data_IF_939446888443
#
_entry.id   IF_939446888443
#
_cell.length_a   1.000
_cell.length_b   1.000
_cell.length_c   1.000
_cell.angle_alpha   90.00
_cell.angle_beta   90.00
_cell.angle_gamma   90.00
#
_symmetry.space_group_name_H-M   'P 1'
#
loop_
_entity.id
_entity.type
_entity.pdbx_description
1 polymer ?
#
# COMPACT_ATOMS: atom_id res chain seq x y z
N UNK A 1 -1.70 18.90 -1.36
CA UNK A 1 -2.07 17.88 -1.66
C UNK A 1 -0.88 16.35 -1.62
N UNK A 2 -1.68 15.73 -0.84
CA UNK A 2 -0.60 14.65 -0.62
C UNK A 2 -1.32 13.33 -1.35
N UNK A 3 -0.62 11.74 -1.18
CA UNK A 3 -1.10 10.66 -1.32
C UNK A 3 -1.10 10.05 0.28
N UNK A 4 -2.87 9.29 0.59
CA UNK A 4 -2.76 8.35 1.90
C UNK A 4 -3.60 7.55 1.18
N UNK A 5 -2.28 5.84 1.93
CA UNK A 5 -2.46 5.05 1.55
C UNK A 5 -2.58 3.84 2.74
N UNK A 6 -3.91 3.71 2.76
CA UNK A 6 -4.17 2.59 3.89
C UNK A 6 -4.33 1.48 3.73
N UNK A 7 -4.19 0.24 4.28
CA UNK A 7 -3.73 -1.15 3.89
C UNK A 7 -4.14 -2.37 5.46
N UNK A 8 -4.86 -2.96 4.92
CA UNK A 8 -5.28 -3.91 5.69
C UNK A 8 -5.85 -5.35 5.36
N UNK A 9 -5.84 -5.64 6.42
CA UNK A 9 -6.35 -7.72 6.01
C UNK A 9 -7.80 -7.55 6.84
N UNK A 10 -8.32 -7.96 5.82
CA UNK A 10 -10.24 -8.01 5.86
C UNK A 10 -10.72 -8.68 5.48
N UNK A 11 -9.83 -10.33 5.33
CA UNK A 11 -10.21 -11.11 4.35
C UNK A 11 -10.34 -12.30 5.24
N UNK A 12 -11.36 -13.11 5.55
CA UNK A 12 -11.17 -14.63 6.14
C UNK A 12 -11.00 -15.70 5.69
N UNK A 13 -9.91 -15.46 4.54
CA UNK A 13 -8.75 -16.49 4.02
C UNK A 13 -7.42 -15.64 4.08
N UNK A 14 -6.28 -16.12 4.71
CA UNK A 14 -5.17 -16.34 4.79
C UNK A 14 -4.14 -15.87 3.29
N UNK A 15 -4.99 -16.10 2.19
CA UNK A 15 -4.14 -16.69 1.11
C UNK A 15 -4.86 -15.85 -0.43
N UNK A 16 -5.83 -15.42 0.00
CA UNK A 16 -6.58 -14.44 -0.89
C UNK A 16 -8.12 -13.27 -0.63
N UNK A 17 -8.11 -12.53 -1.32
CA UNK A 17 -9.11 -12.02 -1.51
C UNK A 17 -10.29 -12.31 -2.23
N UNK A 18 -11.35 -12.28 -1.52
CA UNK A 18 -12.89 -13.18 -2.39
C UNK A 18 -13.25 -11.71 -3.43
N UNK A 19 -13.48 -11.92 -4.37
CA UNK A 19 -13.88 -11.66 -5.37
C UNK A 19 -15.19 -10.66 -4.72
N UNK A 20 -15.69 -10.89 -4.07
CA UNK A 20 -17.16 -10.32 -3.31
C UNK A 20 -16.73 -8.98 -2.50
N UNK A 21 -15.59 -9.14 -1.90
CA UNK A 21 -14.64 -8.29 -1.26
C UNK A 21 -14.46 -6.92 -2.40
N UNK A 22 -13.28 -7.45 -3.04
CA UNK A 22 -12.85 -6.91 -4.23
C UNK A 22 -13.98 -5.95 -5.16
N UNK A 23 -15.17 -6.65 -5.19
CA UNK A 23 -16.43 -5.60 -5.92
C UNK A 23 -16.52 -4.65 -4.80
N UNK A 24 -17.23 -5.23 -3.37
CA UNK A 24 -17.89 -4.36 -3.06
C UNK A 24 -16.90 -3.07 -2.55
N UNK A 25 -15.52 -3.33 -1.95
CA UNK A 25 -14.64 -2.09 -1.92
C UNK A 25 -14.65 -1.16 -3.15
N UNK A 26 -14.40 -1.87 -4.52
CA UNK A 26 -14.38 -1.02 -5.59
C UNK A 26 -15.63 -0.03 -5.83
N UNK A 27 -16.90 -0.85 -5.36
CA UNK A 27 -18.15 0.20 -5.76
C UNK A 27 -18.18 1.21 -4.33
N UNK A 28 -17.36 0.92 -3.47
CA UNK A 28 -17.59 1.74 -2.12
C UNK A 28 -16.88 3.04 -2.13
N UNK A 29 -15.62 2.84 -3.10
CA UNK A 29 -14.50 3.65 -2.90
C UNK A 29 -14.88 5.16 -3.52
N UNK A 30 -15.34 4.96 -4.50
CA UNK A 30 -16.28 6.64 -4.65
C UNK A 30 -16.47 7.52 -4.05
N UNK A 31 -17.47 6.64 -2.70
CA UNK A 31 -18.01 7.65 -1.76
C UNK A 31 -16.83 8.27 -1.41
N UNK A 32 -15.97 7.98 -1.33
CA UNK A 32 -14.20 9.26 -0.59
C UNK A 32 -14.56 10.39 -1.55
N UNK A 33 -15.03 10.74 -2.69
CA UNK A 33 -14.56 11.65 -3.27
C UNK A 33 -15.01 13.12 -2.73
N UNK A 34 -16.78 12.70 -2.02
CA UNK A 34 -17.87 13.10 -1.08
C UNK A 34 -17.22 13.44 -0.13
N UNK A 35 -15.72 12.98 0.32
CA UNK A 35 -15.38 13.05 1.53
C UNK A 35 -14.30 14.15 1.39
N UNK A 36 -13.85 14.40 0.35
CA UNK A 36 -13.13 15.54 -0.22
C UNK A 36 -11.76 14.67 -0.72
N UNK A 37 -11.70 13.28 -1.35
CA UNK A 37 -10.74 13.35 -1.93
C UNK A 37 -10.55 13.60 -3.57
N UNK A 38 -9.52 13.95 -3.65
CA UNK A 38 -9.76 14.14 -5.49
C UNK A 38 -9.84 12.94 -6.18
N UNK A 39 -9.19 12.28 -5.96
CA UNK A 39 -9.58 10.82 -6.45
C UNK A 39 -9.15 9.76 -5.46
N UNK A 40 -9.49 8.52 -5.37
CA UNK A 40 -9.28 7.42 -4.58
C UNK A 40 -9.51 5.70 -5.40
N UNK A 41 -8.80 4.94 -5.08
CA UNK A 41 -8.95 3.85 -5.55
C UNK A 41 -8.39 2.58 -5.00
N UNK A 42 -8.65 1.30 -4.94
CA UNK A 42 -8.47 -0.07 -4.38
C UNK A 42 -6.97 -0.23 -5.46
N UNK A 43 -5.36 0.35 -4.69
CA UNK A 43 -4.93 0.39 -5.58
C UNK A 43 -3.94 -1.12 -5.42
N UNK A 44 -3.95 -1.90 -4.14
CA UNK A 44 -2.98 -3.46 -4.41
C UNK A 44 -4.11 -4.02 -3.36
N UNK A 45 -3.75 -5.22 -4.41
CA UNK A 45 -4.77 -6.57 -3.85
C UNK A 45 -3.15 -7.45 -3.83
N UNK A 46 -2.80 -7.85 -2.14
CA UNK A 46 -1.46 -8.61 -2.05
C UNK A 46 -1.86 -9.95 -1.34
N UNK A 47 -1.85 -11.07 -2.01
CA UNK A 47 -2.47 -11.81 -1.06
C UNK A 47 -3.92 -11.80 -0.56
N UNK A 48 -4.16 -11.66 0.79
CA UNK A 48 -5.78 -11.39 1.41
C UNK A 48 -5.35 -9.58 1.80
N UNK A 49 -4.27 -9.24 1.72
CA UNK A 49 -4.24 -7.57 2.19
C UNK A 49 -4.98 -6.77 1.01
N UNK A 50 -5.79 -5.86 1.25
CA UNK A 50 -5.90 -4.63 0.45
C UNK A 50 -5.11 -3.74 0.53
N UNK A 51 -4.84 -2.75 0.14
CA UNK A 51 -4.82 -0.95 0.02
C UNK A 51 -5.78 -0.13 -0.56
N UNK A 52 -6.01 1.00 -0.13
CA UNK A 52 -7.14 1.94 -0.64
C UNK A 52 -6.55 2.91 -0.34
N UNK A 53 -5.83 3.98 -1.58
CA UNK A 53 -5.43 4.74 -1.65
C UNK A 53 -6.21 6.01 -2.25
N UNK A 54 -5.81 7.65 -2.17
CA UNK A 54 -6.33 8.92 -2.26
C UNK A 54 -5.40 9.41 -2.37
N UNK A 55 -5.62 10.59 -3.32
CA UNK A 55 -5.30 12.13 -3.25
C UNK A 55 -6.46 12.90 -2.51
N UNK A 56 -5.75 13.64 -1.80
CA UNK A 56 -6.24 14.31 -1.21
C UNK A 56 -5.42 15.92 -0.24
N UNK A 57 -6.14 16.68 -0.35
CA UNK A 57 -5.68 18.35 0.82
C UNK A 57 -5.20 17.97 2.10
N UNK A 58 -4.43 18.40 2.49
CA UNK A 58 -4.01 18.07 3.82
C UNK A 58 -5.07 18.90 5.32
N UNK A 59 -6.08 19.70 4.68
CA UNK A 59 -7.73 20.04 5.78
C UNK A 59 -8.55 19.18 5.22
N UNK A 60 -8.57 18.04 4.30
CA UNK A 60 -9.41 16.90 4.06
C UNK A 60 -8.75 15.55 4.51
N UNK A 61 -7.75 15.39 4.92
CA UNK A 61 -7.22 14.48 5.29
C UNK A 61 -7.49 13.09 6.40
N UNK A 62 -7.82 13.54 7.48
CA UNK A 62 -8.64 13.45 8.68
C UNK A 62 -10.19 12.45 8.22
N UNK A 63 -10.91 12.89 7.49
CA UNK A 63 -11.93 12.83 6.65
C UNK A 63 -12.14 11.84 5.65
N UNK A 64 -10.93 11.72 4.99
CA UNK A 64 -10.82 10.61 4.00
C UNK A 64 -10.12 9.53 4.14
N UNK A 65 -9.60 9.68 5.78
CA UNK A 65 -8.97 8.63 6.21
C UNK A 65 -9.67 7.62 7.15
N UNK A 66 -10.44 8.33 7.36
CA UNK A 66 -11.29 7.48 8.36
C UNK A 66 -12.66 7.23 7.54
N UNK A 67 -12.65 7.58 5.80
CA UNK A 67 -13.96 7.30 4.98
C UNK A 67 -13.10 5.95 4.28
N UNK A 68 -11.84 5.93 4.64
CA UNK A 68 -11.13 4.94 3.84
C UNK A 68 -11.47 3.48 5.20
N UNK A 69 -11.29 3.53 6.17
CA UNK A 69 -11.41 2.76 7.41
C UNK A 69 -12.73 2.54 7.50
N UNK A 70 -13.64 3.44 7.58
CA UNK A 70 -15.76 2.85 7.46
C UNK A 70 -15.49 2.06 6.23
N UNK A 71 -15.12 2.74 4.68
CA UNK A 71 -15.40 1.34 3.77
C UNK A 71 -14.53 -0.02 4.15
N UNK A 72 -13.48 -0.10 4.66
CA UNK A 72 -12.03 -1.02 5.18
C UNK A 72 -13.34 -2.37 6.00
N UNK A 73 -14.18 -1.71 7.33
CA UNK A 73 -14.56 -2.25 8.14
C UNK A 73 -16.28 -2.52 8.14
N UNK A 74 -16.61 -1.52 6.69
CA UNK A 74 -17.92 -2.18 6.51
C UNK A 74 -18.39 -3.43 5.36
N UNK A 75 -17.39 -3.73 4.94
CA UNK A 75 -17.10 -4.55 3.51
C UNK A 75 -16.09 -6.06 3.82
N UNK A 76 -15.53 -5.92 5.16
CA UNK A 76 -14.91 -6.83 6.27
C UNK A 76 -15.89 -7.99 5.94
N UNK A 77 -14.68 -9.02 5.62
CA UNK A 77 -15.16 -10.45 5.69
C UNK A 77 -14.71 -11.19 7.24
N UNK A 78 -13.65 -10.68 7.36
CA UNK A 78 -13.01 -10.72 9.20
C UNK A 78 -12.70 -9.21 8.90
N UNK A 79 -12.75 -8.85 10.77
CA UNK A 79 -12.41 -7.33 10.67
C UNK A 79 -11.19 -7.21 10.87
N UNK A 80 -10.17 -8.46 11.36
CA UNK A 80 -8.63 -8.51 11.32
C UNK A 80 -8.19 -7.01 11.87
N UNK A 81 -7.46 -6.42 11.15
CA UNK A 81 -6.34 -5.17 11.53
C UNK A 81 -7.63 -4.01 12.03
N UNK A 82 -8.80 -4.01 11.41
CA UNK A 82 -9.69 -2.66 11.56
C UNK A 82 -9.67 -2.98 13.32
N UNK A 83 -9.79 -4.24 13.99
CA UNK A 83 -9.35 -4.26 15.29
C UNK A 83 -8.67 -3.71 16.39
N UNK A 84 -7.58 -3.83 15.91
CA UNK A 84 -6.37 -3.44 16.53
C UNK A 84 -5.88 -1.65 16.75
N UNK A 85 -7.35 -1.18 15.85
CA UNK A 85 -7.57 0.81 16.08
C UNK A 85 -7.83 0.84 17.26
N UNK A 86 -7.45 1.50 17.98
CA UNK A 86 -7.77 2.66 19.13
C UNK A 86 -7.67 3.70 19.10
N UNK A 87 -8.21 4.35 20.28
CA UNK A 87 -8.31 6.09 20.41
C UNK A 87 -7.02 5.94 21.31
N UNK A 88 -6.15 5.31 22.43
CA UNK A 88 -5.15 5.37 22.68
C UNK A 88 -3.61 4.92 21.88
N UNK A 89 -2.62 5.40 22.40
CA UNK A 89 -1.75 4.36 22.33
C UNK A 89 -1.87 3.07 22.72
N UNK A 90 -1.95 3.03 24.08
CA UNK A 90 -1.26 2.05 24.60
C UNK A 90 -2.64 0.55 24.44
N UNK A 91 -3.68 1.24 24.08
CA UNK A 91 -4.49 -0.43 23.68
C UNK A 91 -4.68 -0.66 22.28
N UNK A 92 -3.81 0.26 21.66
CA UNK A 92 -3.82 0.06 20.02
C UNK A 92 -3.00 -1.65 19.88
N UNK A 93 -3.54 -2.60 18.99
CA UNK A 93 -3.04 -3.36 18.60
C UNK A 93 -2.79 -3.65 17.32
N UNK A 94 -2.19 -4.64 16.93
CA UNK A 94 -2.01 -4.90 15.50
C UNK A 94 -3.01 -4.63 14.50
N UNK A 95 -3.01 -3.87 13.69
CA UNK A 95 -4.05 -3.28 12.78
C UNK A 95 -3.34 -2.40 11.50
N UNK A 96 -4.52 -1.60 10.91
CA UNK A 96 -4.09 -1.28 9.26
C UNK A 96 -2.42 -1.14 9.57
N UNK A 97 -2.39 -0.71 8.23
CA UNK A 97 -0.74 -0.19 7.85
C UNK A 97 -1.10 0.79 7.43
N UNK A 98 -0.35 2.38 7.60
CA UNK A 98 -0.52 3.91 7.43
C UNK A 98 0.39 4.10 6.49
N UNK A 99 0.07 5.01 5.29
CA UNK A 99 1.63 5.92 4.32
C UNK A 99 1.16 6.80 4.23
N UNK A 100 1.93 8.41 4.22
CA UNK A 100 1.35 9.28 3.33
C UNK A 100 2.43 9.85 2.93
N UNK A 101 2.50 10.44 1.80
CA UNK A 101 3.48 10.86 0.99
C UNK A 101 3.02 12.49 0.00
N UNK A 102 4.21 13.25 0.05
CA UNK A 102 3.59 14.68 -0.97
C UNK A 102 3.78 14.55 -1.80
N UNK A 103 3.04 15.14 -2.81
CA UNK A 103 2.55 15.70 -4.26
C UNK A 103 3.44 16.84 -4.17
N UNK A 104 3.91 16.53 -5.73
CA UNK A 104 4.25 17.94 -6.44
C UNK A 104 2.60 18.35 -6.80
N UNK A 105 2.66 20.17 -6.29
CA UNK A 105 1.44 20.93 -6.51
C UNK A 105 1.25 21.16 -7.87
N UNK A 106 2.28 21.54 -9.04
CA UNK A 106 2.26 22.16 -10.19
C UNK A 106 1.55 20.81 -11.18
N UNK A 107 1.46 19.90 -11.12
CA UNK A 107 1.01 18.46 -11.81
C UNK A 107 0.01 17.78 -11.36
N UNK A 108 0.04 16.86 -12.34
CA UNK A 108 -1.15 15.86 -12.28
C UNK A 108 -0.13 14.78 -11.03
N UNK A 109 -1.09 14.41 -10.10
CA UNK A 109 -0.99 13.23 -9.00
C UNK A 109 -0.45 11.99 -9.54
N UNK A 110 0.71 11.35 -9.45
CA UNK A 110 1.31 10.16 -9.80
C UNK A 110 2.37 9.74 -8.71
N UNK A 111 1.84 8.55 -8.09
CA UNK A 111 2.41 7.78 -7.16
C UNK A 111 2.63 6.29 -7.61
N UNK A 112 3.93 5.27 -7.03
CA UNK A 112 3.87 4.12 -7.06
C UNK A 112 3.65 3.60 -5.34
N UNK A 113 2.75 2.78 -5.57
CA UNK A 113 2.52 2.21 -4.05
C UNK A 113 2.80 0.48 -4.05
N UNK A 114 3.49 0.20 -3.06
CA UNK A 114 3.68 -1.23 -2.77
C UNK A 114 3.66 -1.38 -1.41
N UNK A 115 2.68 -2.65 -1.66
CA UNK A 115 2.35 -3.33 -0.26
C UNK A 115 2.75 -4.32 -0.67
N UNK A 116 3.10 -4.70 0.83
CA UNK A 116 3.75 -6.13 1.59
C UNK A 116 2.61 -7.04 1.90
N UNK A 117 3.08 -8.57 1.99
CA UNK A 117 2.08 -9.29 2.94
C UNK A 117 3.01 -10.33 3.30
N UNK A 118 3.32 -11.21 4.45
CA UNK A 118 3.81 -11.90 4.97
C UNK A 118 3.10 -13.84 5.22
N UNK A 119 3.71 -14.40 4.80
CA UNK A 119 3.73 -15.75 5.44
C UNK A 119 4.76 -16.71 5.75
N UNK A 120 5.02 -16.16 7.32
CA UNK A 120 6.37 -16.63 7.71
C UNK A 120 7.45 -15.27 7.94
N UNK A 121 6.96 -14.59 7.28
CA UNK A 121 8.04 -13.73 7.30
C UNK A 121 8.10 -12.26 7.44
N UNK A 122 7.46 -12.42 8.56
CA UNK A 122 7.24 -10.99 9.31
C UNK A 122 8.38 -10.98 10.12
N UNK A 123 9.57 -11.67 10.46
CA UNK A 123 10.72 -10.84 11.26
C UNK A 123 11.75 -10.71 10.28
N UNK A 124 11.14 -10.17 9.18
CA UNK A 124 12.19 -9.46 8.20
C UNK A 124 11.56 -8.82 7.60
N UNK A 125 10.23 -8.93 7.24
CA UNK A 125 9.28 -7.61 5.99
C UNK A 125 9.50 -6.36 6.31
N UNK A 126 10.08 -5.78 7.40
CA UNK A 126 10.32 -4.56 7.76
C UNK A 126 11.37 -3.98 7.10
N UNK A 127 12.36 -4.98 7.23
CA UNK A 127 13.92 -4.93 6.27
C UNK A 127 13.64 -4.65 4.88
N UNK A 128 13.15 -5.19 3.91
CA UNK A 128 12.07 -5.23 2.62
C UNK A 128 12.00 -4.03 2.39
N UNK A 129 10.56 -3.80 3.30
CA UNK A 129 10.34 -2.10 3.02
C UNK A 129 10.89 -1.21 3.10
N UNK A 130 12.15 -1.27 4.39
CA UNK A 130 13.24 -0.39 4.66
C UNK A 130 14.03 -0.23 3.42
N UNK A 131 14.53 -1.55 2.74
CA UNK A 131 15.32 -1.41 1.22
C UNK A 131 14.50 -0.71 0.51
N UNK A 132 13.30 -0.77 0.36
CA UNK A 132 11.92 -0.07 -0.92
C UNK A 132 12.72 1.57 -0.42
N UNK A 133 12.26 1.88 0.68
CA UNK A 133 12.28 3.45 0.96
C UNK A 133 13.44 4.12 0.46
N UNK A 134 14.81 2.98 1.19
CA UNK A 134 16.11 3.45 0.59
C UNK A 134 16.17 3.79 -1.03
N UNK A 135 15.68 3.15 -1.46
CA UNK A 135 15.80 2.97 -3.36
C UNK A 135 14.85 4.00 -3.58
N UNK A 136 13.73 4.38 -3.33
CA UNK A 136 13.24 5.49 -3.80
C UNK A 136 13.63 6.24 -2.94
N UNK A 137 14.12 6.85 -1.76
CA UNK A 137 14.44 8.27 -1.42
C UNK A 137 16.04 8.49 -2.21
N UNK A 138 16.81 7.56 -2.71
CA UNK A 138 17.68 7.77 -3.26
C UNK A 138 17.73 8.02 -4.68
N UNK A 139 16.68 8.54 -5.33
CA UNK A 139 16.73 8.50 -6.52
C UNK A 139 16.14 10.55 -6.81
N UNK A 140 16.58 11.49 -7.32
CA UNK A 140 16.31 12.25 -7.83
C UNK A 140 14.95 12.60 -8.71
N UNK A 141 14.23 11.40 -8.91
CA UNK A 141 13.00 11.54 -9.75
C UNK A 141 11.52 11.13 -8.54
N UNK A 142 12.03 11.71 -7.77
CA UNK A 142 11.07 11.26 -6.45
C UNK A 142 10.29 12.09 -5.51
N UNK A 143 9.22 12.44 -5.49
CA UNK A 143 9.31 14.15 -4.77
C UNK A 143 9.05 13.66 -3.05
N UNK A 144 8.45 12.82 -2.53
CA UNK A 144 8.60 12.27 -1.45
C UNK A 144 7.98 11.06 -1.19
N UNK A 145 8.23 10.39 -0.22
CA UNK A 145 8.57 8.96 0.25
C UNK A 145 7.67 8.33 1.61
N UNK A 146 6.46 7.47 1.76
CA UNK A 146 6.06 7.84 3.00
C UNK A 146 5.78 6.25 3.13
N UNK A 147 5.96 5.72 3.98
CA UNK A 147 5.60 4.19 5.08
C UNK A 147 5.01 4.46 6.23
N UNK A 148 4.30 2.82 6.63
CA UNK A 148 3.77 2.57 7.65
C UNK A 148 4.81 2.31 8.25
N UNK A 149 6.05 2.19 8.78
CA UNK A 149 6.98 1.85 9.49
C UNK A 149 7.10 2.85 10.55
N UNK A 150 6.19 3.55 10.52
CA UNK A 150 6.44 4.89 11.50
C UNK A 150 5.77 3.94 12.77
N UNK A 151 6.19 3.21 13.19
CA UNK A 151 5.52 2.70 14.39
C UNK A 151 4.92 3.88 15.88
N UNK A 152 3.66 3.49 15.94
CA UNK A 152 3.00 4.32 16.57
C UNK A 152 2.75 5.79 16.85
N UNK A 153 2.69 6.10 15.67
CA UNK A 153 1.85 7.05 15.27
C UNK A 153 0.48 7.51 15.38
N UNK A 154 -0.31 8.45 15.55
CA UNK A 154 -1.65 8.56 15.64
C UNK A 154 -2.17 8.88 13.60
N UNK A 155 -2.56 7.83 13.02
CA UNK A 155 -3.52 8.19 12.23
C UNK A 155 -4.52 8.95 11.65
N UNK A 156 -4.39 10.39 11.04
CA UNK A 156 -5.03 11.53 10.96
C UNK A 156 -6.83 10.76 10.88
N UNK A 157 -7.37 11.36 11.68
CA UNK A 157 -9.13 10.95 11.44
C UNK A 157 -9.44 9.56 12.06
N UNK A 158 -8.10 8.67 12.53
CA UNK A 158 -8.72 7.33 12.62
C UNK A 158 -8.04 7.15 13.86
N UNK A 159 -6.79 7.10 14.64
CA UNK A 159 -6.61 6.67 16.03
C UNK A 159 -4.83 6.36 15.64
N UNK A 160 -4.72 5.67 16.54
CA UNK A 160 -3.23 4.61 16.86
C UNK A 160 -3.06 2.91 16.21
N UNK A 161 -2.45 2.41 15.79
CA UNK A 161 -2.32 1.45 16.12
C UNK A 161 -0.97 0.92 16.61
N UNK A 162 -0.60 -0.53 17.33
CA UNK A 162 0.78 -0.89 17.57
C UNK A 162 2.18 -0.81 16.52
N UNK A 163 2.98 -1.45 17.15
CA UNK A 163 3.96 -1.30 16.11
C UNK A 163 4.12 -3.04 15.44
N UNK A 164 3.49 -3.91 16.33
CA UNK A 164 2.61 -5.52 15.60
C UNK A 164 2.49 -5.70 14.20
N UNK A 165 2.10 -4.83 13.44
CA UNK A 165 1.60 -4.29 12.15
C UNK A 165 2.66 -4.96 11.50
N UNK A 166 2.78 -5.81 10.49
CA UNK A 166 3.93 -6.60 9.83
C UNK A 166 3.47 -6.87 8.31
N UNK A 167 2.36 -5.92 7.73
CA UNK A 167 2.38 -5.27 6.46
C UNK A 167 2.19 -4.41 5.57
N UNK A 168 3.85 -3.89 5.53
CA UNK A 168 3.80 -2.53 5.34
C UNK A 168 3.29 -2.05 3.68
N UNK A 169 2.78 -0.78 3.77
CA UNK A 169 2.46 -0.34 2.63
C UNK A 169 4.01 1.15 2.12
N UNK A 170 4.21 0.88 1.51
CA UNK A 170 5.12 2.22 0.75
C UNK A 170 5.18 2.84 -0.24
N UNK A 171 4.81 4.28 -0.53
CA UNK A 171 4.27 4.80 -1.35
C UNK A 171 5.42 5.52 -1.51
N UNK A 172 5.56 5.83 -2.75
CA UNK A 172 6.48 7.00 -3.40
C UNK A 172 5.73 8.09 -4.71
N UNK A 173 5.90 9.28 -4.30
CA UNK A 173 5.81 10.25 -5.33
C UNK A 173 6.14 10.66 -6.29
N UNK A 174 6.27 10.59 -7.66
CA UNK A 174 7.28 11.01 -8.48
C UNK A 174 7.03 12.53 -8.96
N UNK A 175 7.97 12.84 -9.73
CA UNK A 175 8.28 14.18 -10.33
C UNK A 175 7.82 14.07 -12.00
N UNK A 176 7.82 13.13 -12.74
CA UNK A 176 7.45 13.46 -14.14
C UNK A 176 6.79 11.76 -14.54
N UNK A 177 6.43 11.55 -14.81
CA UNK A 177 5.13 10.42 -15.30
C UNK A 177 6.19 9.14 -16.01
N UNK A 178 7.38 9.92 -16.92
CA UNK A 178 8.83 8.84 -17.38
C UNK A 178 9.24 8.81 -16.73
N UNK A 179 9.31 9.07 -15.32
CA UNK A 179 10.33 8.57 -13.89
C UNK A 179 9.31 6.49 -13.19
N UNK A 180 8.10 6.39 -13.85
CA UNK A 180 7.54 5.56 -13.17
C UNK A 180 8.11 4.32 -13.13
N UNK A 181 9.02 4.13 -14.65
CA UNK A 181 9.73 2.75 -14.84
C UNK A 181 10.78 2.75 -14.11
N UNK A 182 11.27 3.86 -13.73
CA UNK A 182 12.62 4.02 -12.79
C UNK A 182 12.63 3.33 -11.34
N UNK A 183 12.04 4.48 -10.94
CA UNK A 183 11.69 4.66 -9.42
C UNK A 183 11.18 2.85 -9.16
N UNK A 184 9.63 2.57 -9.90
CA UNK A 184 9.09 1.43 -9.47
C UNK A 184 10.46 0.64 -9.96
N UNK A 185 11.48 0.13 -10.73
CA UNK A 185 12.08 -0.66 -10.96
C UNK A 185 13.32 -1.04 -9.82
N UNK A 186 13.43 0.54 -9.62
CA UNK A 186 14.40 0.65 -8.32
C UNK A 186 13.84 -0.15 -7.01
N UNK A 187 12.71 0.31 -6.76
CA UNK A 187 11.63 -0.19 -5.82
C UNK A 187 11.97 -1.73 -5.20
N UNK A 188 11.40 -2.01 -6.70
CA UNK A 188 11.33 -3.53 -6.58
C UNK A 188 12.40 -4.26 -6.77
N UNK A 189 13.39 -3.53 -7.22
CA UNK A 189 14.76 -4.07 -7.32
C UNK A 189 15.13 -4.19 -6.13
N UNK A 190 15.42 -3.48 -5.75
CA UNK A 190 15.68 -3.47 -3.76
C UNK A 190 14.80 -4.41 -3.25
N UNK A 191 13.29 -4.78 -3.45
CA UNK A 191 13.21 -5.83 -2.65
C UNK A 191 13.31 -7.48 -2.69
N UNK A 192 13.02 -7.37 -4.18
CA UNK A 192 13.72 -8.60 -4.83
C UNK A 192 15.18 -8.94 -4.52
N UNK A 193 15.94 -7.99 -4.04
CA UNK A 193 16.96 -8.42 -3.80
C UNK A 193 17.61 -9.24 -2.33
N UNK A 194 16.39 -9.08 -1.38
CA UNK A 194 16.03 -9.39 0.06
C UNK A 194 15.94 -11.15 -0.62
N UNK A 195 16.41 -11.97 0.39
CA UNK A 195 16.21 -13.22 0.26
C UNK A 195 14.58 -13.65 0.70
N UNK A 196 14.39 -15.16 -0.32
CA UNK A 196 12.92 -14.99 0.08
C UNK A 196 11.61 -13.81 -0.24
N UNK A 197 11.82 -13.28 -1.15
CA UNK A 197 11.11 -11.82 -1.33
C UNK A 197 10.26 -12.33 -2.91
N UNK A 198 8.83 -12.58 -3.17
CA UNK A 198 8.53 -12.64 -4.38
C UNK A 198 7.62 -11.71 -4.75
N UNK A 199 7.50 -10.85 -6.41
CA UNK A 199 6.74 -10.12 -6.99
C UNK A 199 5.59 -10.94 -7.08
N UNK A 200 4.54 -10.66 -7.13
CA UNK A 200 3.02 -10.98 -7.28
C UNK A 200 1.90 -9.83 -8.14
N UNK A 201 0.88 -10.33 -9.20
CA UNK A 201 0.54 -9.35 -9.94
C UNK A 201 -0.77 -9.10 -8.65
N UNK A 202 -1.44 -7.78 -8.78
CA UNK A 202 -2.62 -7.57 -8.01
C UNK A 202 -3.05 -8.57 -8.11
N UNK A 203 -3.79 -9.33 -6.58
CA UNK A 203 -4.51 -9.83 -6.89
C UNK A 203 -4.80 -11.38 -6.96
N UNK A 204 -3.45 -11.56 -7.40
CA UNK A 204 -3.05 -12.96 -6.95
C UNK A 204 -3.03 -13.65 -5.72
N UNK A 205 -3.25 -15.16 -5.47
CA UNK A 205 -2.97 -15.86 -4.32
C UNK A 205 -1.76 -15.76 -3.81
N UNK A 206 -1.39 -16.14 -2.66
CA UNK A 206 0.04 -16.46 -1.87
C UNK A 206 0.45 -17.91 -2.61
N UNK A 207 0.35 -18.56 -3.66
CA UNK A 207 1.34 -19.17 -4.32
C UNK A 207 2.38 -19.47 -3.75
N UNK A 208 2.93 -19.14 -2.48
CA UNK A 208 4.71 -18.78 -2.71
C UNK A 208 4.81 -20.28 -1.45
N UNK A 209 6.32 -20.42 -1.08
CA UNK A 209 6.92 -21.30 0.03
C UNK A 209 6.43 -20.76 1.53
N UNK A 210 6.20 -20.70 2.23
CA UNK A 210 6.20 -19.95 4.19
C UNK A 210 7.80 -19.82 4.34
N UNK A 211 8.02 -18.81 5.29
CA UNK A 211 8.98 -18.30 5.91
C UNK A 211 9.42 -17.19 4.45
N UNK A 212 8.21 -16.43 3.82
CA UNK A 212 8.96 -15.66 2.51
C UNK A 212 7.51 -14.22 3.18
N UNK A 213 8.24 -13.62 2.26
CA UNK A 213 7.32 -11.88 2.01
C UNK A 213 6.64 -11.96 0.74
N UNK A 214 5.59 -11.94 0.32
CA UNK A 214 5.15 -11.35 -1.15
C UNK A 214 5.01 -9.84 -1.16
N UNK A 215 5.25 -9.48 -2.05
CA UNK A 215 4.96 -8.14 -2.95
C UNK A 215 3.79 -8.15 -4.43
N UNK A 216 3.15 -6.84 -3.90
CA UNK A 216 2.52 -6.22 -5.24
C UNK A 216 3.29 -4.71 -5.06
N UNK A 217 3.46 -4.15 -6.47
CA UNK A 217 3.63 -2.65 -6.80
C UNK A 217 2.58 -2.36 -7.80
N UNK A 218 2.19 -1.04 -7.50
CA UNK A 218 1.45 -0.35 -8.74
C UNK A 218 1.46 1.10 -8.82
N UNK A 219 1.13 1.43 -10.35
CA UNK A 219 1.25 2.92 -10.68
C UNK A 219 -0.28 3.49 -10.30
N UNK A 220 -0.35 4.61 -9.22
CA UNK A 220 -1.43 5.43 -9.31
C UNK A 220 -1.22 6.86 -9.99
N UNK A 221 -2.13 6.71 -10.81
CA UNK A 221 -1.96 7.76 -11.73
C UNK A 221 -3.53 8.32 -12.65
N UNK A 222 -3.56 9.61 -12.44
CA UNK A 222 -4.85 10.25 -12.33
C UNK A 222 -5.98 9.36 -12.09
N UNK A 223 -6.31 8.61 -11.61
CA UNK A 223 -7.01 7.85 -10.45
C UNK A 223 -7.09 6.30 -11.35
N UNK A 224 -6.43 6.40 -12.24
CA UNK A 224 -6.02 4.82 -12.77
C UNK A 224 -4.69 4.45 -12.11
N UNK A 225 -5.56 2.77 -11.97
CA UNK A 225 -4.45 1.54 -11.17
C UNK A 225 -3.84 0.49 -12.51
N UNK A 226 -2.32 0.93 -12.23
CA UNK A 226 -1.77 -0.30 -12.89
C UNK A 226 -1.00 -0.95 -12.47
N UNK A 227 -0.96 -2.46 -12.39
CA UNK A 227 -0.28 -3.09 -11.83
C UNK A 227 0.95 -3.38 -12.52
N UNK A 228 2.68 -3.13 -12.15
CA UNK A 228 3.27 -3.15 -12.54
C UNK A 228 4.14 -3.95 -12.72
N UNK A 229 3.75 -5.04 -11.54
CA UNK A 229 4.08 -6.58 -11.79
C UNK A 229 4.50 -7.13 -13.05
N UNK A 230 3.14 -6.54 -14.06
CA UNK A 230 3.66 -7.37 -15.46
C UNK A 230 4.50 -7.05 -16.07
N UNK A 231 4.43 -5.57 -16.57
CA UNK A 231 5.85 -4.86 -17.30
C UNK A 231 6.60 -4.43 -16.73
N UNK A 232 7.06 -5.17 -15.34
CA UNK A 232 8.22 -4.89 -14.65
C UNK A 232 9.02 -6.78 -15.09
N UNK A 233 8.09 -7.35 -14.45
CA UNK A 233 8.75 -8.61 -15.04
C UNK A 233 9.01 -9.02 -16.18
N UNK A 234 8.09 -8.43 -17.58
CA UNK A 234 8.59 -8.56 -18.97
C UNK A 234 9.66 -7.68 -19.06
N UNK A 235 10.31 -6.28 -18.75
CA UNK A 235 11.27 -5.67 -19.23
C UNK A 235 12.64 -6.23 -18.49
N UNK A 236 12.50 -6.45 -17.50
CA UNK A 236 13.77 -7.15 -16.40
C UNK A 236 14.07 -8.53 -16.31
N UNK A 237 13.38 -9.43 -17.34
CA UNK A 237 13.61 -10.25 -17.77
C UNK A 237 15.40 -10.65 -17.90
N UNK A 238 15.81 -11.11 -16.58
CA UNK A 238 17.42 -11.61 -16.14
C UNK A 238 17.68 -12.71 -17.06
N UNK A 239 18.31 -12.57 -18.95
CA UNK A 239 18.78 -13.43 -19.44
C UNK A 239 18.66 -14.69 -19.72
N UNK A 240 17.22 -14.91 -20.60
CA UNK A 240 17.18 -16.04 -20.90
C UNK A 240 18.05 -16.55 -22.18
N UNK A 241 19.39 -16.91 -21.40
CA UNK A 241 20.61 -17.67 -22.78
C UNK A 241 20.20 -18.85 -23.26
#
# INVERSE_FOLDING_TARGET
>A
MKITSIGADISKNDVSCSENLIKNLEKDIPSLITKGAHKAALTNITGDDVVISAFVEDDKLEDVNQGIVDILRSNAEDLGDINGISTTREDAGEGISYAEAKIRQDRYPDAIVVAFDTYGGEGFVHNVADSVIKAARGLDQVTDVGSSLNHGQEIPGVGYVSDETDDPVVVATVEDIESIGIVSGAMMGAALGNKNVYLVKRGSPSYIIPGSVIMSITAYMNGNVIDLAVPLSERMKILRV
#
